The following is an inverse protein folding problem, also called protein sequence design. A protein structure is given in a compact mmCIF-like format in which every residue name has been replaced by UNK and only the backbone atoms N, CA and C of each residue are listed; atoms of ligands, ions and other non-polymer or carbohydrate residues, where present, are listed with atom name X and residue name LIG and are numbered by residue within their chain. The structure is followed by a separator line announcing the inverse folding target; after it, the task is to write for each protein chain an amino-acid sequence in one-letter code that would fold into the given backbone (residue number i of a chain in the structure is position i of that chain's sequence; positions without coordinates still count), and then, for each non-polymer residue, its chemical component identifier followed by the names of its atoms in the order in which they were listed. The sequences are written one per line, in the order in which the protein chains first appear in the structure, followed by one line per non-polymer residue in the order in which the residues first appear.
data_IF_052863155505
#
_entry.id   IF_052863155505
#
_cell.length_a   1.000
_cell.length_b   1.000
_cell.length_c   1.000
_cell.angle_alpha   90.00
_cell.angle_beta   90.00
_cell.angle_gamma   90.00
#
_symmetry.space_group_name_H-M   'P 1'
#
loop_
_entity.id
_entity.type
_entity.pdbx_description
1 polymer ?
#
# COMPACT_ATOMS: atom_id res chain seq x y z
N UNK A 1 -14.44 23.75 -17.01
CA UNK A 1 -14.65 22.22 -16.44
C UNK A 1 -13.11 21.68 -16.91
N UNK A 2 -12.81 21.29 -16.29
CA UNK A 2 -11.66 20.07 -15.54
C UNK A 2 -12.33 18.92 -16.16
N UNK A 3 -10.89 18.86 -16.85
CA UNK A 3 -10.97 17.47 -17.82
C UNK A 3 -9.93 15.84 -17.02
N UNK A 4 -10.61 15.06 -16.70
CA UNK A 4 -9.31 14.21 -16.25
C UNK A 4 -8.67 13.69 -17.08
N UNK A 5 -7.38 13.35 -17.07
CA UNK A 5 -7.03 12.24 -18.38
C UNK A 5 -7.39 10.88 -17.46
N UNK A 6 -6.52 10.21 -18.56
CA UNK A 6 -7.45 8.47 -18.18
C UNK A 6 -6.49 8.13 -17.21
N UNK A 7 -5.14 8.77 -16.76
CA UNK A 7 -4.17 8.11 -15.73
C UNK A 7 -4.59 8.73 -14.64
N UNK A 8 -5.15 9.73 -14.83
CA UNK A 8 -6.01 10.95 -13.39
C UNK A 8 -6.68 9.99 -12.56
N UNK A 9 -8.15 9.25 -14.08
CA UNK A 9 -8.84 8.93 -13.25
C UNK A 9 -8.53 7.75 -13.16
N UNK A 10 -8.39 6.64 -13.71
CA UNK A 10 -7.43 5.19 -12.93
C UNK A 10 -6.56 5.61 -11.90
N UNK A 11 -5.83 6.72 -11.49
CA UNK A 11 -5.59 6.77 -10.16
C UNK A 11 -6.77 6.84 -9.05
N UNK A 12 -7.63 7.93 -9.29
CA UNK A 12 -8.18 8.33 -8.51
C UNK A 12 -9.45 6.88 -8.36
N UNK A 13 -9.65 6.28 -9.15
CA UNK A 13 -10.38 4.71 -9.07
C UNK A 13 -9.83 4.05 -8.40
N UNK A 14 -8.28 3.57 -8.20
CA UNK A 14 -7.66 2.86 -7.36
C UNK A 14 -7.56 2.95 -6.16
N UNK A 15 -7.18 4.35 -5.66
CA UNK A 15 -7.47 5.00 -4.66
C UNK A 15 -8.66 4.95 -3.70
N UNK A 16 -9.81 4.62 -4.44
CA UNK A 16 -11.40 4.49 -3.59
C UNK A 16 -11.41 2.88 -3.84
N UNK A 17 -10.60 1.79 -4.38
CA UNK A 17 -10.88 1.06 -4.17
C UNK A 17 -10.80 0.27 -3.06
N UNK A 18 -12.49 -0.37 -2.31
CA UNK A 18 -12.33 -1.00 -1.46
C UNK A 18 -11.67 -2.08 -0.72
N UNK A 19 -10.62 -2.52 -1.85
CA UNK A 19 -9.76 -3.89 -1.48
C UNK A 19 -8.68 -2.84 -1.39
N UNK A 20 -8.40 -2.04 -1.97
CA UNK A 20 -6.67 -0.98 -1.60
C UNK A 20 -6.85 -0.47 -0.42
N UNK A 21 -7.96 0.21 0.31
CA UNK A 21 -8.15 0.64 1.53
C UNK A 21 -8.51 -0.53 2.61
N UNK A 22 -8.87 -1.67 2.64
CA UNK A 22 -8.48 -2.59 3.04
C UNK A 22 -7.21 -3.35 3.59
N UNK A 23 -6.44 -3.16 2.42
CA UNK A 23 -5.22 -3.65 2.69
C UNK A 23 -4.64 -2.44 3.19
N UNK A 24 -4.49 -1.39 3.27
CA UNK A 24 -3.92 -0.25 3.80
C UNK A 24 -3.79 -0.38 4.94
N UNK A 25 -5.85 -0.51 5.52
CA UNK A 25 -6.04 -0.08 6.49
C UNK A 25 -5.04 -1.38 7.77
N UNK A 26 -5.52 -2.76 7.33
CA UNK A 26 -4.42 -4.01 7.49
C UNK A 26 -3.14 -3.49 7.96
N UNK A 27 -2.46 -2.79 6.82
CA UNK A 27 -0.87 -2.71 7.10
C UNK A 27 -1.04 -1.52 7.84
N UNK A 28 -1.76 -0.41 8.36
CA UNK A 28 -1.58 0.57 9.21
C UNK A 28 -1.26 -0.04 10.80
N UNK A 29 -2.47 -1.38 11.04
CA UNK A 29 -2.75 -1.63 12.00
C UNK A 29 -1.68 -2.57 12.61
N UNK A 30 -0.81 -3.26 11.77
CA UNK A 30 0.08 -3.87 11.61
C UNK A 30 1.49 -3.23 12.06
N UNK A 31 1.34 -2.01 11.67
CA UNK A 31 2.57 -0.68 11.90
C UNK A 31 2.26 -0.48 13.23
N UNK A 32 1.32 -0.23 13.70
CA UNK A 32 1.13 0.20 14.66
C UNK A 32 1.41 -0.64 15.84
N UNK A 33 0.72 -1.65 15.73
CA UNK A 33 1.15 -2.83 16.55
C UNK A 33 3.24 -3.14 16.50
N UNK A 34 3.15 -2.99 15.86
CA UNK A 34 5.21 -3.19 15.73
C UNK A 34 5.90 -2.15 16.36
N UNK A 35 5.36 -0.90 15.94
CA UNK A 35 6.04 0.07 16.84
C UNK A 35 5.69 0.89 18.14
N UNK A 36 4.45 -0.08 18.65
CA UNK A 36 4.06 -0.22 19.91
C UNK A 36 5.44 -1.31 20.56
N UNK A 37 5.54 -2.32 20.02
CA UNK A 37 6.73 -3.11 20.49
C UNK A 37 8.10 -2.81 20.43
N UNK A 38 8.44 -1.76 19.60
CA UNK A 38 9.34 -1.18 19.55
C UNK A 38 10.41 -1.31 18.01
N UNK A 39 9.68 -1.89 16.95
CA UNK A 39 10.18 -2.06 15.82
C UNK A 39 10.06 -1.05 14.77
N UNK A 40 10.66 -1.13 13.80
CA UNK A 40 11.17 0.13 12.79
C UNK A 40 10.94 -0.49 11.15
N UNK A 41 10.20 -1.42 11.52
CA UNK A 41 9.64 -2.20 10.24
C UNK A 41 8.98 -2.96 9.93
N UNK A 42 8.32 -3.34 9.09
CA UNK A 42 7.45 -4.60 8.93
C UNK A 42 7.44 -4.85 7.51
N UNK A 43 7.40 -6.30 7.55
CA UNK A 43 7.16 -7.18 6.18
C UNK A 43 5.79 -7.63 6.63
N UNK A 44 4.99 -7.23 4.91
CA UNK A 44 3.46 -7.40 4.34
C UNK A 44 3.42 -8.63 3.69
N UNK A 45 2.52 -9.30 3.68
CA UNK A 45 2.45 -10.33 2.86
C UNK A 45 1.17 -10.27 2.56
N UNK A 46 0.04 -10.65 1.61
CA UNK A 46 -0.76 -11.08 1.42
C UNK A 46 -1.02 -11.66 0.61
N UNK A 47 -2.45 -12.69 0.35
CA UNK A 47 -2.51 -13.96 -0.69
C UNK A 47 -3.01 -13.25 -1.46
N UNK A 48 -3.38 -12.08 -1.68
CA UNK A 48 -4.29 -11.13 -3.16
C UNK A 48 -3.31 -11.35 -3.99
N UNK A 49 -3.64 -12.12 -5.60
CA UNK A 49 -2.12 -11.69 -6.30
C UNK A 49 -1.76 -10.55 -7.61
N UNK A 50 -3.47 -9.33 -7.25
CA UNK A 50 -3.35 -8.67 -8.18
C UNK A 50 -2.38 -7.50 -7.64
N UNK A 51 -1.50 -7.68 -8.14
CA UNK A 51 0.22 -6.92 -8.27
C UNK A 51 -0.29 -5.72 -8.70
N UNK A 52 -0.89 -5.35 -9.63
CA UNK A 52 -1.54 -3.88 -9.49
C UNK A 52 -1.88 -2.96 -9.25
N UNK A 53 -2.80 -3.44 -7.42
CA UNK A 53 -2.58 -2.95 -6.18
C UNK A 53 -1.26 -2.21 -5.80
N UNK A 54 0.37 -3.02 -5.68
CA UNK A 54 0.60 -2.72 -5.39
C UNK A 54 1.69 -0.87 -5.58
N UNK A 55 1.17 -0.63 -6.30
CA UNK A 55 1.60 0.85 -7.01
C UNK A 55 0.50 1.85 -6.42
N UNK A 56 -0.68 1.26 -6.02
CA UNK A 56 -1.73 2.43 -5.07
C UNK A 56 -1.01 2.26 -3.53
N UNK A 57 -0.99 1.50 -3.29
CA UNK A 57 -0.80 0.80 -1.89
C UNK A 57 0.96 1.49 -1.31
N UNK A 58 2.10 1.32 -2.08
CA UNK A 58 3.35 2.19 -2.08
C UNK A 58 2.98 3.34 -1.89
N UNK A 59 2.45 3.94 -3.06
CA UNK A 59 2.41 5.44 -3.09
C UNK A 59 1.79 5.87 -2.15
N UNK A 60 0.80 5.64 -1.51
CA UNK A 60 0.03 5.80 -0.53
C UNK A 60 0.99 5.78 0.79
N UNK A 61 1.56 4.98 1.35
CA UNK A 61 2.70 4.79 2.02
C UNK A 61 3.89 5.33 1.96
N UNK A 62 4.58 5.66 0.63
CA UNK A 62 5.64 6.61 0.64
C UNK A 62 5.27 7.66 0.95
N UNK A 63 3.76 8.56 0.55
CA UNK A 63 3.39 10.02 0.67
C UNK A 63 3.33 10.31 2.15
N UNK A 64 3.20 9.19 3.08
CA UNK A 64 2.85 9.04 4.48
C UNK A 64 4.53 9.30 5.13
N UNK A 65 5.73 9.20 4.05
CA UNK A 65 6.94 8.89 5.41
C UNK A 65 7.68 8.01 5.30
N UNK A 66 6.82 6.86 5.30
CA UNK A 66 7.37 5.52 4.95
C UNK A 66 8.38 4.60 3.62
N UNK A 67 9.32 4.08 3.72
CA UNK A 67 10.04 3.29 2.80
C UNK A 67 9.34 1.94 2.99
N UNK A 68 9.25 1.95 1.24
CA UNK A 68 8.62 0.73 1.00
C UNK A 68 9.41 0.11 -0.30
N UNK A 69 9.32 -0.87 0.34
CA UNK A 69 9.84 -1.97 -1.44
C UNK A 69 9.31 -2.98 -1.36
N UNK A 70 9.31 -3.49 -2.75
CA UNK A 70 7.98 -3.84 -3.40
C UNK A 70 9.16 -5.24 -3.80
N UNK A 71 8.36 -6.96 -2.83
CA UNK A 71 9.35 -8.15 -3.61
C UNK A 71 8.14 -8.73 -4.08
N UNK A 72 6.97 -8.34 -4.72
CA UNK A 72 5.86 -9.09 -5.18
C UNK A 72 6.48 -10.02 -7.13
N UNK A 73 6.42 -11.31 -6.62
CA UNK A 73 6.75 -12.29 -7.50
C UNK A 73 5.24 -12.90 -7.77
N UNK A 74 4.61 -13.29 -7.02
CA UNK A 74 2.97 -13.63 -7.09
C UNK A 74 2.00 -13.26 -6.34
N UNK A 75 2.29 -12.71 -5.39
CA UNK A 75 1.21 -12.01 -4.31
C UNK A 75 1.77 -10.94 -3.73
N UNK A 76 1.26 -9.57 -3.05
CA UNK A 76 2.05 -8.96 -2.52
C UNK A 76 2.53 -9.07 -1.26
N UNK A 77 4.19 -8.70 -1.64
CA UNK A 77 4.95 -8.49 -0.51
C UNK A 77 5.84 -7.21 -0.02
N UNK A 78 5.76 -6.89 0.70
CA UNK A 78 5.98 -5.57 1.21
C UNK A 78 6.95 -5.62 2.19
N UNK A 79 8.34 -4.53 2.13
CA UNK A 79 8.79 -4.11 2.87
C UNK A 79 9.05 -2.59 3.46
N UNK A 80 8.21 -2.37 4.59
CA UNK A 80 7.74 -1.13 4.79
C UNK A 80 8.95 -0.79 6.40
N UNK A 81 8.99 0.31 6.44
CA UNK A 81 10.50 0.95 7.19
C UNK A 81 10.19 2.53 7.48
N UNK A 82 10.01 2.49 8.75
CA UNK A 82 10.08 3.82 9.22
C UNK A 82 10.77 4.62 9.98
#
# INVERSE_FOLDING_TARGET
MSKLNAEEARQIATENSSLVNKVLDDIYSLINREAKVGNFSLNYQSEIEDVALITPIQQALIGLGYDVTSFSLKNIHLAIKW
#
